data_IF_466659926994
#
_entry.id   IF_466659926994
#
_cell.length_a   1.000
_cell.length_b   1.000
_cell.length_c   1.000
_cell.angle_alpha   90.00
_cell.angle_beta   90.00
_cell.angle_gamma   90.00
#
_symmetry.space_group_name_H-M   'P 1'
#
loop_
_entity.id
_entity.type
_entity.pdbx_description
1 polymer ?
#
# COMPACT_ATOMS: atom_id res chain seq x y z
N UNK A 1 8.65 -14.66 19.92
CA UNK A 1 8.98 -14.12 18.98
C UNK A 1 7.88 -13.39 18.57
N UNK A 2 7.38 -12.40 18.52
CA UNK A 2 6.72 -11.39 18.45
C UNK A 2 5.49 -11.90 16.71
N UNK A 3 4.52 -12.72 17.41
CA UNK A 3 3.45 -12.57 15.65
C UNK A 3 3.10 -11.62 15.02
N UNK A 4 2.92 -11.66 13.98
CA UNK A 4 2.10 -11.13 12.40
C UNK A 4 1.31 -10.25 13.21
N UNK A 5 0.60 -10.49 14.17
CA UNK A 5 -0.59 -9.32 14.95
C UNK A 5 -0.22 -8.66 15.68
N UNK A 6 1.36 -8.66 16.16
CA UNK A 6 2.14 -7.49 16.88
C UNK A 6 2.41 -6.40 15.82
N UNK A 7 3.03 -6.70 14.96
CA UNK A 7 3.10 -5.44 13.83
C UNK A 7 2.15 -4.34 13.21
N UNK A 8 0.86 -5.36 13.20
CA UNK A 8 -0.80 -4.34 13.25
C UNK A 8 -1.14 -4.26 14.12
N UNK A 9 -0.99 -5.04 15.59
CA UNK A 9 -1.62 -4.48 16.45
C UNK A 9 -1.65 -3.00 17.12
N UNK A 10 -0.65 -2.09 16.94
CA UNK A 10 -0.77 -0.79 17.33
C UNK A 10 -1.47 0.19 16.12
N UNK A 11 -0.70 -0.44 14.62
CA UNK A 11 -1.41 0.24 13.69
C UNK A 11 -3.25 0.12 13.07
N UNK A 12 -3.55 -1.24 13.58
CA UNK A 12 -4.70 -1.47 13.12
C UNK A 12 -6.24 -0.60 13.67
N UNK A 13 -5.96 -0.03 14.96
CA UNK A 13 -6.80 0.77 15.74
C UNK A 13 -6.56 1.98 15.06
N UNK A 14 -5.52 2.78 14.87
CA UNK A 14 -5.20 3.73 13.81
C UNK A 14 -5.75 3.87 13.01
N UNK A 15 -5.70 2.96 11.67
CA UNK A 15 -6.12 2.63 10.63
C UNK A 15 -7.73 2.31 10.42
N UNK A 16 -8.35 2.11 11.43
CA UNK A 16 -9.71 1.64 11.49
C UNK A 16 -10.52 2.89 11.91
N UNK A 17 -9.75 3.88 12.81
CA UNK A 17 -10.55 4.53 13.41
C UNK A 17 -10.32 6.24 13.05
N UNK A 18 -9.11 6.19 12.31
CA UNK A 18 -8.58 7.37 12.28
C UNK A 18 -8.48 7.68 10.86
N UNK A 19 -8.39 6.94 10.11
CA UNK A 19 -8.17 6.84 8.87
C UNK A 19 -9.20 6.41 7.35
N UNK A 20 -9.38 5.65 7.90
CA UNK A 20 -10.61 4.36 6.70
C UNK A 20 -11.82 5.16 7.33
N UNK A 21 -12.30 5.58 8.14
CA UNK A 21 -13.62 6.93 7.86
C UNK A 21 -13.50 8.16 7.18
N UNK A 22 -12.17 8.26 6.82
CA UNK A 22 -12.05 9.56 5.65
C UNK A 22 -12.35 9.05 4.53
N UNK A 23 -12.01 7.70 3.92
CA UNK A 23 -12.27 6.95 2.63
C UNK A 23 -14.14 6.44 2.57
N UNK A 24 -14.13 6.05 3.67
CA UNK A 24 -15.57 6.27 4.23
C UNK A 24 -16.83 6.89 4.00
N UNK A 25 -15.83 8.41 4.27
CA UNK A 25 -16.87 9.68 3.54
C UNK A 25 -16.54 10.01 1.90
N UNK A 26 -15.22 9.67 1.48
CA UNK A 26 -15.27 9.90 0.01
C UNK A 26 -16.32 8.88 -0.68
N UNK A 27 -16.73 7.53 -0.72
CA UNK A 27 -17.88 6.94 -0.70
C UNK A 27 -18.91 7.25 -0.63
N UNK A 28 -19.28 8.24 0.35
CA UNK A 28 -20.60 8.56 0.54
C UNK A 28 -20.85 9.88 -0.05
N UNK A 29 -19.52 10.44 -0.70
CA UNK A 29 -19.49 12.19 -1.40
C UNK A 29 -19.43 11.83 -2.48
N UNK A 30 -18.12 11.85 -2.76
CA UNK A 30 -18.02 12.15 -4.03
C UNK A 30 -17.65 10.75 -5.29
N UNK A 31 -17.24 9.84 -4.54
CA UNK A 31 -16.45 8.80 -4.62
C UNK A 31 -17.84 7.22 -4.27
N UNK A 32 -18.79 7.14 -5.16
CA UNK A 32 -19.89 6.41 -4.63
C UNK A 32 -19.36 4.91 -5.28
N UNK A 33 -18.58 4.54 -6.20
CA UNK A 33 -17.81 3.78 -6.86
C UNK A 33 -16.84 3.02 -6.45
N UNK A 34 -16.16 3.73 -5.22
CA UNK A 34 -14.50 3.42 -4.18
C UNK A 34 -14.02 3.31 -4.76
N UNK A 35 -13.37 4.09 -5.90
CA UNK A 35 -12.13 3.78 -6.80
C UNK A 35 -10.72 4.35 -5.50
N UNK A 36 -10.79 5.52 -5.16
CA UNK A 36 -10.35 6.15 -4.04
C UNK A 36 -10.90 5.99 -2.30
N UNK A 37 -11.78 4.76 -2.08
CA UNK A 37 -12.39 4.01 -1.35
C UNK A 37 -11.34 3.21 -0.44
N UNK A 38 -11.89 2.67 0.96
CA UNK A 38 -11.71 2.07 1.81
C UNK A 38 -10.97 0.54 1.47
N UNK A 39 -11.41 0.08 0.22
CA UNK A 39 -10.52 -1.24 -0.40
C UNK A 39 -9.38 -1.19 -0.76
N UNK A 40 -9.48 0.20 -1.81
CA UNK A 40 -8.14 0.91 -2.28
C UNK A 40 -7.07 1.07 -1.14
N UNK A 41 -7.34 2.05 -0.08
CA UNK A 41 -6.45 2.78 0.91
C UNK A 41 -6.29 0.95 1.77
N UNK A 42 -7.07 -0.17 1.96
CA UNK A 42 -6.75 -0.83 2.82
C UNK A 42 -5.75 -1.85 2.17
N UNK A 43 -6.12 -2.48 0.68
CA UNK A 43 -5.10 -2.89 -0.63
C UNK A 43 -3.74 -2.27 -0.60
N UNK A 44 -3.57 -0.91 -0.80
CA UNK A 44 -2.38 -0.39 -0.80
C UNK A 44 -1.72 -0.16 0.09
N UNK A 45 -2.39 -0.02 1.51
CA UNK A 45 -1.46 -0.62 2.76
C UNK A 45 -0.56 -1.83 3.45
N UNK A 46 -1.28 -2.60 2.54
CA UNK A 46 -0.79 -4.03 2.86
C UNK A 46 -0.16 -4.37 1.63
N UNK A 47 -0.03 -4.07 0.45
CA UNK A 47 1.36 -3.98 -0.47
C UNK A 47 2.43 -3.34 -0.22
N UNK A 48 2.34 -1.87 0.64
CA UNK A 48 3.17 -1.36 1.20
C UNK A 48 4.24 -1.86 1.86
N UNK A 49 3.34 -3.04 3.31
CA UNK A 49 3.80 -3.90 4.20
C UNK A 49 4.23 -4.92 3.16
N UNK A 50 3.77 -5.59 2.78
CA UNK A 50 4.62 -6.68 1.89
C UNK A 50 6.26 -6.48 0.81
N UNK A 51 5.50 -5.12 0.44
CA UNK A 51 7.31 -4.44 -0.42
C UNK A 51 8.47 -4.11 0.59
N UNK A 52 7.94 -3.72 1.76
CA UNK A 52 9.02 -3.26 3.01
C UNK A 52 9.38 -4.48 3.38
N UNK A 53 8.96 -5.68 3.88
CA UNK A 53 9.35 -7.22 4.08
C UNK A 53 10.03 -7.88 3.47
N UNK A 54 9.45 -7.60 2.06
CA UNK A 54 10.66 -7.76 0.83
C UNK A 54 12.08 -7.55 0.55
N UNK A 55 12.31 -5.96 0.97
CA UNK A 55 13.31 -5.20 1.09
C UNK A 55 14.02 -5.73 2.26
N UNK A 56 13.07 -6.14 3.46
CA UNK A 56 13.77 -6.82 4.80
C UNK A 56 14.50 -8.32 4.56
N UNK A 57 13.83 -9.18 4.11
CA UNK A 57 14.48 -10.26 4.03
C UNK A 57 15.78 -10.32 2.61
N UNK A 58 15.62 -9.37 1.64
CA UNK A 58 17.01 -9.08 1.43
C UNK A 58 18.17 -8.26 1.69
N UNK A 59 18.07 -7.85 3.49
CA UNK A 59 19.14 -7.36 3.76
C UNK A 59 18.86 -5.92 4.07
N UNK A 60 17.80 -5.50 4.12
CA UNK A 60 17.77 -3.91 4.02
C UNK A 60 17.10 -3.89 5.78
N UNK A 61 18.00 -3.33 6.95
CA UNK A 61 17.72 -3.42 7.71
C UNK A 61 17.13 -1.94 8.95
N UNK A 62 16.89 -1.18 7.73
CA UNK A 62 16.28 0.05 8.45
C UNK A 62 15.30 0.26 7.63
N UNK A 63 13.81 0.39 7.82
CA UNK A 63 12.74 -0.03 6.77
C UNK A 63 11.73 0.60 7.84
N UNK A 64 11.58 1.94 7.88
CA UNK A 64 10.30 2.41 8.68
C UNK A 64 9.05 2.56 8.40
N UNK A 65 8.56 0.80 8.76
CA UNK A 65 7.41 0.20 8.59
C UNK A 65 6.35 1.03 9.14
N UNK A 66 6.01 2.10 10.46
CA UNK A 66 5.37 2.60 10.78
C UNK A 66 4.79 3.93 9.68
N UNK A 67 6.09 4.28 9.18
CA UNK A 67 6.15 5.20 8.06
C UNK A 67 5.19 5.10 7.08
N UNK A 68 6.02 4.24 6.56
CA UNK A 68 5.20 3.24 5.31
C UNK A 68 3.95 3.06 4.96
N UNK A 69 3.08 2.47 6.43
CA UNK A 69 2.28 2.32 6.54
C UNK A 69 1.25 3.65 6.41
N UNK A 70 1.43 4.59 7.10
CA UNK A 70 1.02 6.00 7.51
C UNK A 70 1.15 7.09 6.30
N UNK A 71 2.26 6.86 5.64
CA UNK A 71 2.47 7.53 4.35
C UNK A 71 1.37 7.09 3.21
N UNK A 72 1.16 5.50 2.76
CA UNK A 72 0.18 4.94 2.01
C UNK A 72 -0.89 5.08 2.46
N UNK A 73 -1.31 4.93 3.63
CA UNK A 73 -2.74 5.54 3.93
C UNK A 73 -3.66 6.43 4.24
N UNK A 74 -2.80 7.37 3.93
CA UNK A 74 -3.06 8.72 4.33
C UNK A 74 -2.66 9.59 2.84
N UNK A 75 -2.16 8.93 1.29
CA UNK A 75 -1.59 9.59 0.35
C UNK A 75 -2.93 9.87 -0.44
N UNK A 76 -3.92 9.34 -0.73
CA UNK A 76 -5.52 9.95 -1.15
C UNK A 76 -6.56 10.38 -0.36
N UNK A 77 -6.29 10.76 0.68
CA UNK A 77 -7.11 11.41 2.21
C UNK A 77 -7.65 12.40 2.04
N UNK A 78 -6.98 13.63 0.98
CA UNK A 78 -7.51 14.83 0.69
C UNK A 78 -8.57 14.65 -0.62
N UNK A 79 -8.46 14.07 -1.03
CA UNK A 79 -9.37 13.84 -2.21
C UNK A 79 -10.55 14.37 -2.35
N UNK A 80 -11.36 15.27 -3.14
CA UNK A 80 -12.41 15.42 -3.45
C UNK A 80 -13.25 15.31 -4.79
N UNK A 81 -12.42 14.84 -5.94
CA UNK A 81 -13.11 14.11 -6.58
C UNK A 81 -12.02 12.55 -7.09
N UNK A 82 -12.71 11.95 -8.45
CA UNK A 82 -11.51 10.99 -8.89
C UNK A 82 -11.06 11.11 -10.34
N UNK A 83 -11.06 12.48 -10.27
CA UNK A 83 -10.35 13.05 -11.54
C UNK A 83 -8.80 12.72 -11.43
N UNK A 84 -8.21 14.00 -12.66
CA UNK A 84 -6.59 14.36 -11.81
C UNK A 84 -6.38 14.33 -10.72
N UNK A 85 -4.88 13.58 -9.91
CA UNK A 85 -4.59 13.97 -8.79
C UNK A 85 -4.03 15.40 -8.27
N UNK A 86 -5.03 16.11 -8.01
CA UNK A 86 -4.55 17.47 -7.54
C UNK A 86 -4.39 17.63 -5.73
N UNK A 87 -5.01 16.75 -5.05
CA UNK A 87 -5.03 16.46 -3.84
C UNK A 87 -3.57 15.88 -3.39
N UNK A 88 -2.48 15.95 -3.79
CA UNK A 88 -1.35 15.13 -2.80
C UNK A 88 -1.00 16.50 -2.22
N UNK A 89 -1.15 17.71 -2.47
CA UNK A 89 -0.23 18.10 -1.34
C UNK A 89 -1.02 18.30 -0.23
N UNK A 90 -2.19 18.12 0.24
CA UNK A 90 -3.45 18.36 0.81
C UNK A 90 -3.46 17.11 1.47
N UNK A 91 -3.09 15.88 0.94
CA UNK A 91 -3.28 14.59 1.69
C UNK A 91 -1.84 14.75 2.69
N UNK A 92 -0.56 15.12 1.72
CA UNK A 92 0.55 14.72 2.47
C UNK A 92 0.51 15.98 3.78
N UNK A 93 -0.08 17.39 3.97
CA UNK A 93 -0.23 18.22 5.36
C UNK A 93 -0.92 17.71 5.94
N UNK A 94 -1.50 16.29 5.45
CA UNK A 94 -3.21 16.15 6.56
C UNK A 94 -2.30 14.91 7.53
N UNK A 95 -1.63 14.22 6.94
CA UNK A 95 -0.70 13.20 7.40
C UNK A 95 0.52 13.55 8.06
N UNK A 96 1.06 15.00 8.07
CA UNK A 96 1.77 15.56 8.76
C UNK A 96 1.07 16.09 10.01
N UNK A 97 0.43 16.37 9.74
CA UNK A 97 -0.57 17.23 10.96
C UNK A 97 -1.03 16.07 11.79
N UNK A 98 -1.45 15.06 11.38
CA UNK A 98 -1.57 14.14 12.18
C UNK A 98 -0.79 13.50 12.75
N UNK A 99 0.55 13.28 12.02
CA UNK A 99 1.68 13.05 13.15
C UNK A 99 1.94 13.47 13.95
N UNK A 100 2.17 15.08 14.03
CA UNK A 100 2.30 16.21 14.97
C UNK A 100 1.27 15.83 16.14
N UNK A 101 -0.09 15.19 15.70
CA UNK A 101 -1.10 15.47 17.05
C UNK A 101 -0.50 13.69 17.41
N UNK A 102 0.26 13.34 17.07
CA UNK A 102 0.53 11.61 17.89
C UNK A 102 1.91 11.94 18.68
N UNK A 103 2.11 13.22 18.70
CA UNK A 103 3.34 13.40 19.18
C UNK A 103 4.85 12.74 18.76
N UNK A 104 4.74 12.42 17.33
CA UNK A 104 6.26 12.41 16.49
C UNK A 104 6.55 13.80 16.27
N UNK A 105 8.25 13.78 16.32
CA UNK A 105 8.74 14.79 15.83
C UNK A 105 8.97 15.49 14.77
N UNK A 106 8.86 16.71 14.58
CA UNK A 106 8.93 17.74 13.57
C UNK A 106 9.46 17.17 12.22
N UNK A 107 10.63 17.10 12.86
CA UNK A 107 11.51 16.27 11.19
C UNK A 107 10.64 15.17 10.62
N UNK A 108 10.47 14.33 11.65
CA UNK A 108 9.76 12.75 11.15
C UNK A 108 8.79 13.05 10.73
N UNK A 109 7.69 13.74 10.66
CA UNK A 109 6.19 14.31 10.27
C UNK A 109 6.60 15.05 8.78
N UNK A 110 7.79 16.09 9.17
CA UNK A 110 8.32 16.93 7.58
C UNK A 110 8.97 15.67 6.34
N UNK A 111 9.77 14.47 6.88
CA UNK A 111 9.87 13.79 6.10
C UNK A 111 9.58 12.79 5.76
N UNK A 112 7.87 12.82 6.14
CA UNK A 112 6.79 11.41 5.97
C UNK A 112 6.10 12.39 4.68
N UNK A 113 5.90 13.54 4.97
CA UNK A 113 5.01 14.36 3.70
C UNK A 113 5.71 14.84 3.10
N UNK A 114 7.07 15.49 2.77
CA UNK A 114 8.36 14.94 1.48
C UNK A 114 8.00 13.79 0.69
N UNK A 115 8.22 12.49 1.25
CA UNK A 115 7.97 11.14 0.98
C UNK A 115 6.55 11.64 -0.19
N UNK A 116 5.50 11.80 0.19
CA UNK A 116 4.37 11.74 -0.52
C UNK A 116 4.60 12.93 -1.53
N UNK A 117 4.82 14.22 -1.20
CA UNK A 117 4.94 15.00 -2.52
C UNK A 117 6.11 14.64 -3.70
N UNK A 118 6.84 13.61 -3.58
CA UNK A 118 7.85 12.95 -4.56
C UNK A 118 7.55 12.07 -4.87
N UNK A 119 6.14 11.09 -4.57
CA UNK A 119 6.05 10.12 -5.11
C UNK A 119 6.26 9.96 -6.44
N UNK A 120 5.75 10.53 -7.62
CA UNK A 120 6.02 10.95 -8.88
C UNK A 120 6.75 11.02 -9.26
N UNK A 121 8.44 11.69 -8.69
CA UNK A 121 9.09 11.69 -9.08
C UNK A 121 10.13 10.57 -9.02
N UNK A 122 11.64 10.45 -9.41
CA UNK A 122 12.58 9.48 -9.56
C UNK A 122 12.70 9.42 -7.88
N UNK A 123 12.25 8.23 -7.05
CA UNK A 123 12.49 7.93 -5.69
C UNK A 123 13.48 8.37 -5.10
N UNK A 124 13.71 9.31 -3.97
CA UNK A 124 15.26 9.91 -3.78
C UNK A 124 15.45 8.53 -2.69
N UNK A 125 14.36 7.98 -1.72
CA UNK A 125 14.51 6.91 -0.72
C UNK A 125 13.64 5.92 -0.63
N UNK A 126 13.72 4.77 0.08
CA UNK A 126 13.13 3.60 -0.09
C UNK A 126 11.37 4.16 0.19
N UNK A 127 10.99 4.84 1.08
CA UNK A 127 9.96 5.20 1.48
C UNK A 127 9.24 5.35 0.51
N UNK A 128 9.74 6.47 -0.47
CA UNK A 128 9.10 7.13 -1.66
C UNK A 128 8.56 6.12 -2.60
N UNK A 129 9.99 5.24 -3.21
CA UNK A 129 9.88 4.24 -3.93
C UNK A 129 8.61 3.21 -3.81
N UNK A 130 8.17 2.76 -2.53
CA UNK A 130 7.41 1.81 -1.86
C UNK A 130 6.27 1.87 -2.22
N UNK A 131 5.81 3.38 -1.50
CA UNK A 131 5.12 4.45 -1.60
C UNK A 131 4.22 4.32 -3.44
N UNK A 132 5.28 4.72 -3.83
CA UNK A 132 4.61 4.78 -5.97
C UNK A 132 4.02 3.11 -5.92
N UNK A 133 4.93 2.27 -5.59
CA UNK A 133 4.89 0.99 -6.08
C UNK A 133 3.44 0.26 -5.69
N UNK A 134 3.29 0.25 -4.24
CA UNK A 134 2.40 -0.31 -3.89
C UNK A 134 0.90 0.96 -4.37
N UNK A 135 0.72 2.01 -4.91
CA UNK A 135 -0.12 2.81 -5.52
C UNK A 135 -0.26 2.12 -7.17
N UNK A 136 1.13 2.43 -7.56
CA UNK A 136 0.84 1.05 -9.01
C UNK A 136 0.46 0.22 -9.04
N UNK A 137 0.65 -0.57 -8.19
CA UNK A 137 0.20 -2.26 -8.28
C UNK A 137 -1.29 -2.01 -7.86
N UNK A 138 -2.22 -1.25 -7.12
CA UNK A 138 -3.44 -0.85 -7.52
C UNK A 138 -4.07 -0.71 -8.19
N UNK A 139 -3.76 0.00 -9.27
CA UNK A 139 -4.25 -0.05 -10.67
C UNK A 139 -4.59 -0.91 -11.61
N UNK A 140 -4.14 -2.43 -11.14
CA UNK A 140 -4.35 -3.27 -11.35
C UNK A 140 -5.84 -3.23 -11.07
N UNK A 141 -6.40 -2.71 -10.03
CA UNK A 141 -8.03 -2.85 -10.16
C UNK A 141 -8.96 -2.94 -11.43
N UNK A 142 -8.60 -1.82 -11.85
CA UNK A 142 -9.42 -1.17 -13.43
C UNK A 142 -9.32 -2.76 -14.41
N UNK A 143 -8.25 -3.71 -14.12
CA UNK A 143 -7.91 -4.22 -15.25
C UNK A 143 -8.49 -5.24 -14.79
N UNK A 144 -9.85 -5.46 -13.68
CA UNK A 144 -10.21 -7.01 -13.87
C UNK A 144 -11.32 -6.93 -14.09
N UNK A 145 -12.23 -5.81 -15.15
CA UNK A 145 -13.24 -5.83 -15.73
C UNK A 145 -12.95 -6.36 -17.86
N UNK A 146 -11.66 -6.64 -17.44
CA UNK A 146 -11.01 -6.48 -19.14
C UNK A 146 -10.68 -7.73 -19.33
N UNK A 147 -10.62 -7.80 -20.64
CA UNK A 147 -10.59 -9.02 -21.28
C UNK A 147 -9.48 -9.63 -21.31
N UNK A 148 -8.67 -8.28 -21.17
CA UNK A 148 -6.89 -8.46 -21.48
C UNK A 148 -6.45 -8.59 -19.89
N UNK A 149 -6.92 -8.08 -19.20
CA UNK A 149 -6.57 -8.19 -17.42
C UNK A 149 -5.29 -7.77 -17.56
N UNK A 150 -4.39 -8.47 -16.50
CA UNK A 150 -2.96 -8.11 -16.08
C UNK A 150 -2.23 -8.05 -16.99
N UNK A 151 -2.37 -8.21 -18.74
CA UNK A 151 -1.90 -7.92 -19.55
C UNK A 151 -1.76 -6.60 -20.18
N UNK A 152 -2.31 -5.70 -19.41
CA UNK A 152 -2.56 -4.56 -19.85
C UNK A 152 -1.48 -3.99 -19.00
N UNK A 153 -1.42 -4.85 -17.49
CA UNK A 153 -0.68 -4.29 -16.59
C UNK A 153 0.51 -3.36 -17.22
N UNK A 154 1.39 -2.25 -16.95
CA UNK A 154 1.95 -1.77 -17.00
C UNK A 154 3.29 -1.61 -16.30
N UNK A 155 3.85 -2.31 -16.39
CA UNK A 155 5.46 -3.48 -15.64
C UNK A 155 6.21 -2.27 -15.52
N UNK A 156 6.31 -1.71 -16.17
CA UNK A 156 7.53 -0.85 -16.34
C UNK A 156 7.15 0.45 -15.73
N UNK A 157 5.97 0.55 -15.06
CA UNK A 157 5.75 2.17 -14.01
C UNK A 157 5.93 1.19 -12.81
N UNK A 158 6.37 -0.08 -12.68
CA UNK A 158 6.89 -0.64 -11.36
C UNK A 158 8.47 -0.23 -11.28
N UNK A 159 8.63 0.14 -9.59
CA UNK A 159 10.12 0.12 -9.99
C UNK A 159 10.84 -1.03 -8.66
N UNK A 160 9.78 -1.98 -7.93
CA UNK A 160 10.04 -2.79 -7.52
C UNK A 160 11.01 -3.65 -8.05
N UNK A 161 12.55 -3.76 -7.79
CA UNK A 161 12.92 -5.03 -8.73
C UNK A 161 13.21 -4.80 -9.93
N UNK A 162 13.15 -3.42 -10.47
CA UNK A 162 13.73 -3.46 -12.01
C UNK A 162 15.05 -2.23 -11.85
N UNK A 163 15.61 -2.33 -12.63
CA UNK A 163 16.99 -1.06 -13.10
C UNK A 163 16.85 -0.14 -12.19
N UNK A 164 15.28 0.65 -12.27
CA UNK A 164 15.08 1.46 -11.62
C UNK A 164 15.05 1.64 -10.20
N UNK A 165 15.20 0.08 -9.48
CA UNK A 165 15.18 -0.23 -7.92
C UNK A 165 16.45 0.35 -7.40
N UNK A 166 16.14 1.09 -6.45
CA UNK A 166 17.38 2.00 -5.55
C UNK A 166 18.40 1.23 -5.02
N UNK A 167 17.86 -0.10 -4.74
CA UNK A 167 18.66 -0.83 -4.22
C UNK A 167 18.84 -2.25 -5.97
N UNK A 168 19.15 -1.75 -6.67
CA UNK A 168 19.18 -2.68 -7.66
C UNK A 168 20.12 -3.90 -7.71
N UNK A 169 21.29 -3.65 -7.04
CA UNK A 169 22.83 -4.14 -7.47
C UNK A 169 22.30 -5.46 -6.23
N UNK A 170 21.07 -5.10 -5.45
CA UNK A 170 20.83 -5.96 -4.37
C UNK A 170 19.45 -7.31 -5.08
N UNK A 171 19.06 -6.44 -6.03
CA UNK A 171 17.37 -7.12 -5.88
C UNK A 171 17.82 -7.51 -7.81
N UNK A 172 18.41 -7.30 -8.47
CA UNK A 172 18.74 -7.81 -9.91
C UNK A 172 18.21 -8.83 -10.28
N UNK A 173 18.60 -9.96 -8.92
CA UNK A 173 18.12 -11.13 -9.36
C UNK A 173 16.74 -11.60 -9.13
N UNK A 174 15.83 -11.04 -8.39
CA UNK A 174 14.63 -11.16 -8.27
C UNK A 174 13.80 -10.96 -9.05
N UNK A 175 14.03 -11.15 -10.48
CA UNK A 175 13.43 -10.50 -11.54
C UNK A 175 11.93 -11.52 -11.48
N UNK A 176 12.21 -13.15 -11.44
CA UNK A 176 11.48 -13.67 -11.38
C UNK A 176 10.43 -13.71 -10.58
N UNK A 177 11.06 -13.71 -8.88
CA UNK A 177 10.21 -13.53 -8.13
C UNK A 177 8.98 -12.44 -8.09
N UNK A 178 9.71 -11.44 -9.06
CA UNK A 178 8.61 -9.96 -9.23
C UNK A 178 7.73 -10.18 -9.94
N UNK A 179 7.42 -11.05 -10.73
CA UNK A 179 6.82 -11.54 -11.65
C UNK A 179 6.04 -12.18 -11.08
N UNK A 180 6.01 -13.30 -10.31
CA UNK A 180 5.31 -14.11 -9.02
C UNK A 180 4.75 -13.33 -8.38
N UNK A 181 5.63 -12.44 -7.57
CA UNK A 181 4.75 -11.21 -6.47
C UNK A 181 3.50 -10.88 -7.45
N UNK A 182 3.73 -10.04 -8.91
CA UNK A 182 3.03 -9.34 -9.62
C UNK A 182 1.16 -10.49 -8.97
N UNK A 183 1.66 -11.65 -9.96
CA UNK A 183 0.73 -12.47 -9.96
C UNK A 183 -0.13 -12.69 -8.92
N UNK A 184 0.50 -12.70 -8.04
CA UNK A 184 0.05 -13.12 -6.34
C UNK A 184 -0.86 -12.05 -5.90
N UNK A 185 -0.40 -11.07 -6.25
CA UNK A 185 -1.03 -9.88 -5.93
C UNK A 185 -2.03 -9.15 -7.02
N UNK A 186 -2.15 -9.97 -8.37
CA UNK A 186 -3.17 -9.98 -9.13
C UNK A 186 -4.48 -10.80 -8.70
N UNK A 187 -4.54 -11.68 -8.08
CA UNK A 187 -5.24 -12.88 -7.90
C UNK A 187 -6.17 -11.83 -6.65
N UNK A 188 -5.31 -11.57 -5.84
CA UNK A 188 -5.66 -11.08 -4.42
C UNK A 188 -7.06 -9.64 -4.76
N UNK A 189 -6.19 -8.65 -5.37
CA UNK A 189 -6.71 -7.72 -6.09
C UNK A 189 -7.87 -7.95 -6.86
N UNK A 190 -8.04 -9.13 -7.83
CA UNK A 190 -8.93 -9.95 -8.25
C UNK A 190 -10.25 -10.18 -6.99
N UNK A 191 -10.05 -11.18 -6.29
CA UNK A 191 -10.97 -11.49 -5.14
C UNK A 191 -11.48 -10.79 -4.45
N UNK A 192 -10.64 -9.60 -4.41
CA UNK A 192 -11.06 -8.24 -2.87
C UNK A 192 -12.19 -7.33 -3.62
N UNK A 193 -11.52 -7.28 -4.90
CA UNK A 193 -12.95 -6.28 -6.05
C UNK A 193 -13.65 -6.81 -6.26
N UNK A 194 -14.03 -8.41 -6.00
CA UNK A 194 -15.05 -9.24 -6.71
C UNK A 194 -16.13 -9.01 -5.42
N UNK A 195 -15.19 -8.57 -4.01
CA UNK A 195 -15.81 -9.17 -2.68
C UNK A 195 -17.30 -8.25 -2.78
N UNK A 196 -18.34 -8.96 -2.95
CA UNK A 196 -20.13 -7.95 -2.46
C UNK A 196 -20.13 -8.56 -0.75
N UNK A 197 -19.36 -7.94 0.10
CA UNK A 197 -19.79 -7.84 1.63
C UNK A 197 -19.37 -6.14 2.14
N UNK A 198 -19.90 -5.91 2.93
CA UNK A 198 -20.21 -4.69 3.70
C UNK A 198 -19.15 -4.81 4.92
N UNK A 199 -18.34 -4.70 4.90
CA UNK A 199 -17.02 -4.47 6.21
C UNK A 199 -17.69 -3.37 6.95
N UNK A 200 -17.65 -3.41 8.38
CA UNK A 200 -17.08 -2.23 9.41
C UNK A 200 -15.07 -2.02 9.03
N UNK A 201 -14.88 -1.01 9.26
CA UNK A 201 -13.59 0.29 9.14
C UNK A 201 -12.96 -1.00 10.16
N UNK A 202 -13.24 -1.89 11.05
CA UNK A 202 -12.71 -2.83 11.80
C UNK A 202 -12.52 -3.95 11.64
N UNK A 203 -13.50 -4.09 9.88
CA UNK A 203 -13.03 -5.42 9.36
C UNK A 203 -12.29 -5.34 8.57
N UNK A 204 -12.10 -4.48 8.01
CA UNK A 204 -11.62 -4.28 6.56
C UNK A 204 -10.20 -5.11 6.05
N UNK A 205 -8.79 -4.23 6.90
CA UNK A 205 -8.05 -4.95 7.08
C UNK A 205 -7.31 -6.25 7.94
N UNK A 206 -8.05 -7.08 8.96
CA UNK A 206 -8.30 -7.95 9.40
C UNK A 206 -8.75 -9.35 8.42
N UNK A 207 -9.97 -8.33 7.40
CA UNK A 207 -10.66 -9.88 6.75
C UNK A 207 -9.66 -9.83 5.62
N UNK A 208 -9.31 -8.42 4.74
CA UNK A 208 -8.26 -8.64 4.11
C UNK A 208 -6.65 -9.68 3.72
N UNK A 209 -6.37 -9.32 5.29
CA UNK A 209 -5.17 -10.24 5.66
C UNK A 209 -5.62 -11.58 6.12
N UNK A 210 -6.43 -11.84 5.96
CA UNK A 210 -7.04 -13.23 6.28
C UNK A 210 -7.17 -13.84 4.89
N UNK A 211 -7.55 -13.32 3.63
CA UNK A 211 -7.97 -13.86 2.52
C UNK A 211 -6.40 -14.48 1.89
N UNK A 212 -5.23 -13.91 2.21
CA UNK A 212 -4.39 -14.40 1.93
C UNK A 212 -3.48 -15.12 2.51
N UNK A 213 -3.28 -14.87 4.12
CA UNK A 213 -2.69 -15.32 4.86
C UNK A 213 -3.22 -17.06 5.27
N UNK A 214 -4.59 -17.29 5.15
CA UNK A 214 -5.34 -18.56 5.37
C UNK A 214 -5.52 -19.41 3.84
N UNK A 215 -4.69 -19.09 2.70
CA UNK A 215 -4.56 -19.54 1.45
C UNK A 215 -2.89 -19.64 1.04
N UNK A 216 -2.27 -20.25 1.98
CA UNK A 216 -0.61 -20.18 1.96
C UNK A 216 -0.45 -20.31 -0.39
N UNK A 217 -0.70 -21.90 0.00
CA UNK A 217 -0.97 -22.31 -1.11
C UNK A 217 -1.16 -21.51 -2.74
N UNK A 218 -2.07 -20.22 -2.40
CA UNK A 218 -2.46 -19.54 -2.94
C UNK A 218 -1.66 -18.11 -3.57
N UNK A 219 -1.11 -17.89 -2.75
CA UNK A 219 -0.34 -17.18 -2.28
C UNK A 219 1.24 -16.97 -1.60
N UNK A 220 1.95 -17.91 -1.99
CA UNK A 220 3.09 -18.61 -1.38
C UNK A 220 4.65 -17.31 -1.15
N UNK A 221 4.34 -16.68 -1.77
CA UNK A 221 5.71 -15.25 -2.29
C UNK A 221 4.68 -14.07 -1.07
N UNK A 222 3.68 -13.68 -1.14
CA UNK A 222 2.96 -12.55 -0.36
C UNK A 222 2.82 -13.30 1.03
N UNK A 223 2.84 -14.83 1.42
CA UNK A 223 2.69 -15.15 2.67
C UNK A 223 4.38 -15.50 3.68
N UNK A 224 5.21 -15.41 2.11
CA UNK A 224 6.52 -15.64 2.51
C UNK A 224 6.85 -14.10 2.78
N UNK A 225 6.57 -13.22 2.72
CA UNK A 225 7.08 -12.00 2.81
C UNK A 225 6.22 -11.63 4.07
N UNK A 226 5.13 -11.66 4.38
CA UNK A 226 4.16 -11.05 5.09
C UNK A 226 5.37 -11.68 6.43
N UNK A 227 5.48 -13.15 6.52
CA UNK A 227 5.81 -14.04 7.39
C UNK A 227 7.20 -13.45 8.13
N UNK A 228 7.95 -12.97 7.28
CA UNK A 228 9.34 -12.24 7.58
C UNK A 228 8.97 -11.33 8.78
N UNK A 229 10.11 -11.94 9.68
CA UNK A 229 10.70 -11.02 10.94
C UNK A 229 11.05 -9.90 10.70
#
# INVERSE_FOLDING_TARGET
MPNIFHSWHDFLPIFARDILPIYERHEQDFDFMGFHGRRHATRSVIFAELLGRAYTSLGVSEIDMEGLRLVVAFHDAAREANGEDEWERQSAEACKVYLLQQGKADTYATAIERAMLEKHAQAGNLLTQILHDADVLEFMRFLVNNKRGLKLFRRNELTLFSEEDLYFHRVMHMQAQRNVLIQEIWKFVFETEWMNVQLTNEQFLPTYLSLFTQNEAKYPLMNRFFSLK
#
